data_IF_229448355524
#
_entry.id   IF_229448355524
#
_cell.length_a   1.000
_cell.length_b   1.000
_cell.length_c   1.000
_cell.angle_alpha   90.00
_cell.angle_beta   90.00
_cell.angle_gamma   90.00
#
_symmetry.space_group_name_H-M   'P 1'
#
loop_
_entity.id
_entity.type
_entity.pdbx_description
1 polymer ?
#
# COMPACT_ATOMS: atom_id res chain seq x y z
N UNK A 1 -3.18 2.61 -8.48
CA UNK A 1 -3.09 4.04 -7.80
C UNK A 1 -2.58 4.54 -7.02
N UNK A 2 -1.22 3.68 -6.80
CA UNK A 2 -0.01 4.65 -6.32
C UNK A 2 0.72 5.54 -7.21
N UNK A 3 0.48 6.09 -8.32
CA UNK A 3 0.23 6.89 -9.59
C UNK A 3 -0.11 8.31 -9.09
N UNK A 4 -1.31 8.04 -8.31
CA UNK A 4 -2.56 8.97 -7.86
C UNK A 4 -2.67 9.41 -6.37
N UNK A 5 -2.17 8.66 -5.61
CA UNK A 5 -1.65 8.83 -3.93
C UNK A 5 -0.37 8.78 -3.42
N UNK A 6 0.06 9.70 -2.79
CA UNK A 6 1.59 9.66 -1.72
C UNK A 6 1.26 8.04 -0.94
N UNK A 7 2.29 7.25 -1.61
CA UNK A 7 2.12 5.81 -0.48
C UNK A 7 2.31 5.83 1.00
N UNK A 8 3.15 6.69 1.35
CA UNK A 8 3.39 7.09 2.50
C UNK A 8 2.02 7.82 3.25
N UNK A 9 1.39 8.67 2.86
CA UNK A 9 0.45 9.43 3.49
C UNK A 9 -0.45 8.00 3.27
N UNK A 10 -0.97 7.52 2.37
CA UNK A 10 -1.65 6.42 2.61
C UNK A 10 -1.75 5.06 3.46
N UNK A 11 -0.60 4.79 3.56
CA UNK A 11 -0.03 3.79 5.02
C UNK A 11 -0.10 4.50 6.00
N UNK A 12 0.13 5.50 6.25
CA UNK A 12 0.12 6.19 7.38
C UNK A 12 -1.43 6.30 8.01
N UNK A 13 -2.32 6.74 7.26
CA UNK A 13 -3.91 6.81 7.38
C UNK A 13 -4.32 5.27 7.55
N UNK A 14 -3.84 4.70 7.45
CA UNK A 14 -4.11 2.72 7.54
C UNK A 14 -3.80 2.60 9.15
N UNK A 15 -2.75 3.40 9.28
CA UNK A 15 -2.28 2.64 10.78
C UNK A 15 -3.26 3.61 11.72
N UNK A 16 -3.30 4.88 11.62
CA UNK A 16 -4.26 5.99 12.31
C UNK A 16 -5.26 5.34 12.86
N UNK A 17 -5.97 6.32 13.67
CA UNK A 17 -7.77 6.33 14.00
C UNK A 17 -8.42 7.34 12.82
N UNK A 18 -9.12 6.37 12.12
CA UNK A 18 -9.93 7.02 11.09
C UNK A 18 -10.11 8.78 11.18
N UNK A 19 -10.21 9.41 9.98
CA UNK A 19 -10.61 11.31 10.04
C UNK A 19 -11.85 11.28 10.16
N UNK A 20 -12.37 11.63 11.34
CA UNK A 20 -14.08 11.86 11.96
C UNK A 20 -13.20 13.53 10.99
N UNK A 21 -14.69 13.63 9.84
CA UNK A 21 -14.84 15.29 9.03
C UNK A 21 -15.34 15.79 10.62
N UNK A 22 -16.23 15.63 11.28
CA UNK A 22 -17.01 16.47 12.31
C UNK A 22 -16.35 16.68 13.27
N UNK A 23 -15.09 16.08 13.75
CA UNK A 23 -14.19 16.68 14.90
C UNK A 23 -12.69 17.65 14.14
N UNK A 24 -12.46 17.01 12.97
CA UNK A 24 -11.71 18.07 12.13
C UNK A 24 -12.43 19.62 11.76
N UNK A 25 -13.64 19.43 11.55
CA UNK A 25 -14.10 20.79 11.42
C UNK A 25 -14.41 21.63 12.67
N UNK A 26 -14.58 20.65 13.82
CA UNK A 26 -14.74 21.55 15.29
C UNK A 26 -12.79 21.81 15.58
N UNK A 27 -11.54 20.82 15.11
CA UNK A 27 -10.48 21.53 15.75
C UNK A 27 -9.38 22.14 14.41
N UNK A 28 -9.67 22.02 13.87
CA UNK A 28 -9.01 22.23 12.33
C UNK A 28 -7.89 21.30 12.37
N UNK A 29 -6.48 22.22 11.88
CA UNK A 29 -4.97 21.69 12.03
C UNK A 29 -4.48 21.30 13.10
N UNK A 30 -5.47 21.44 14.19
CA UNK A 30 -4.57 21.24 15.74
C UNK A 30 -5.40 19.90 16.16
N UNK A 31 -6.17 18.94 14.93
CA UNK A 31 -6.50 18.06 15.37
C UNK A 31 -5.88 16.93 15.82
N UNK A 32 -5.82 16.20 17.02
CA UNK A 32 -4.75 15.24 17.44
C UNK A 32 -4.59 14.08 16.26
N UNK A 33 -5.05 13.79 15.70
CA UNK A 33 -4.85 12.24 14.73
C UNK A 33 -4.00 12.92 13.61
N UNK A 34 -4.09 14.54 13.66
CA UNK A 34 -3.14 15.05 12.24
C UNK A 34 -1.82 15.20 12.96
N UNK A 35 -1.64 15.47 13.88
CA UNK A 35 -0.21 15.31 14.31
C UNK A 35 0.47 14.26 14.66
N UNK A 36 0.03 13.51 14.74
CA UNK A 36 -0.18 11.45 14.80
C UNK A 36 0.45 11.50 13.55
N UNK A 37 -0.68 12.00 12.76
CA UNK A 37 -0.08 11.71 10.97
C UNK A 37 1.23 12.45 10.53
N UNK A 38 1.44 13.81 11.03
CA UNK A 38 2.31 14.50 10.62
C UNK A 38 3.94 13.68 11.31
N UNK A 39 3.38 13.27 12.84
CA UNK A 39 4.70 12.54 13.36
C UNK A 39 5.03 11.11 12.91
N UNK A 40 3.92 10.84 12.17
CA UNK A 40 4.97 9.50 11.55
C UNK A 40 5.29 9.66 10.43
N UNK A 41 4.82 10.57 9.38
CA UNK A 41 5.08 10.93 8.30
C UNK A 41 6.30 11.77 8.45
N UNK A 42 6.87 12.36 9.35
CA UNK A 42 7.62 12.88 9.43
C UNK A 42 8.73 12.16 10.33
N UNK A 43 9.04 10.90 11.02
CA UNK A 43 9.81 10.22 11.75
C UNK A 43 11.03 10.24 11.06
N UNK A 44 11.42 10.27 9.96
CA UNK A 44 12.50 10.06 8.94
C UNK A 44 13.68 11.45 9.70
N UNK A 45 14.78 11.55 9.00
CA UNK A 45 16.10 11.80 9.49
C UNK A 45 16.32 13.11 8.50
N UNK A 46 17.45 13.33 8.33
CA UNK A 46 18.31 14.59 7.22
C UNK A 46 18.10 14.06 5.88
N UNK A 47 17.33 14.76 4.94
CA UNK A 47 17.38 14.14 3.27
C UNK A 47 16.21 13.00 3.26
N UNK A 48 15.23 12.76 4.07
CA UNK A 48 13.69 12.61 4.01
C UNK A 48 12.70 13.15 3.70
N UNK A 49 11.51 12.72 2.37
CA UNK A 49 10.55 13.98 2.45
C UNK A 49 10.05 14.32 3.95
N UNK A 50 9.85 15.46 3.50
CA UNK A 50 8.67 16.00 5.06
C UNK A 50 7.42 16.65 4.50
N UNK A 51 6.36 16.29 5.30
CA UNK A 51 5.09 16.35 5.28
C UNK A 51 4.67 17.58 5.72
N UNK A 52 3.55 18.53 5.36
CA UNK A 52 2.75 19.69 6.16
C UNK A 52 1.51 18.74 5.86
N UNK A 53 0.32 18.60 6.50
CA UNK A 53 -0.70 18.51 6.15
C UNK A 53 -1.58 19.65 7.38
N UNK A 54 -2.99 20.03 6.33
CA UNK A 54 -3.82 21.06 6.37
C UNK A 54 -4.98 20.60 6.60
N UNK A 55 -6.06 20.85 7.24
CA UNK A 55 -7.84 20.36 6.68
C UNK A 55 -8.38 21.78 6.07
N UNK A 56 -8.63 21.54 5.05
CA UNK A 56 -10.09 22.70 4.39
C UNK A 56 -11.38 22.26 4.88
N UNK A 57 -11.95 23.17 5.46
CA UNK A 57 -13.57 23.01 5.82
C UNK A 57 -14.62 23.41 4.66
N UNK A 58 -15.41 22.66 4.70
CA UNK A 58 -16.13 22.65 3.72
C UNK A 58 -16.95 24.28 3.74
N UNK A 59 -16.74 24.73 2.14
CA UNK A 59 -17.62 26.44 2.04
C UNK A 59 -18.91 25.52 1.16
N UNK A 60 -19.45 26.81 1.44
CA UNK A 60 -20.74 26.42 0.35
C UNK A 60 -20.73 26.05 -1.39
N UNK A 61 -19.18 26.28 -1.89
CA UNK A 61 -18.71 25.49 -2.84
C UNK A 61 -18.02 24.80 -2.89
N UNK A 62 -17.38 24.11 -1.96
CA UNK A 62 -16.05 23.69 -2.08
C UNK A 62 -16.78 22.09 -0.42
N UNK A 63 -16.41 20.87 -1.00
CA UNK A 63 -16.57 19.91 0.20
C UNK A 63 -15.01 20.20 0.70
N UNK A 64 -15.55 19.80 2.36
CA UNK A 64 -14.18 19.34 3.02
C UNK A 64 -12.95 18.89 2.41
N UNK A 65 -11.70 19.02 2.59
CA UNK A 65 -10.80 18.38 2.39
C UNK A 65 -9.60 18.16 3.20
N UNK A 66 -8.65 17.13 3.20
CA UNK A 66 -7.35 16.54 3.40
C UNK A 66 -6.43 17.39 2.21
N UNK A 67 -5.31 18.38 2.52
CA UNK A 67 -4.30 18.54 2.06
C UNK A 67 -2.72 18.28 2.78
N UNK A 68 -2.20 17.73 1.84
CA UNK A 68 -0.89 17.37 2.39
C UNK A 68 0.07 18.10 1.56
N UNK A 69 1.37 17.93 1.87
CA UNK A 69 2.45 19.06 1.30
C UNK A 69 3.17 17.76 1.40
N UNK A 70 3.89 17.50 0.27
CA UNK A 70 5.08 16.87 0.72
C UNK A 70 6.20 17.77 -0.10
N UNK A 71 7.38 17.84 0.97
CA UNK A 71 8.80 18.30 0.42
C UNK A 71 9.66 17.24 0.14
N UNK A 72 10.54 17.30 -0.68
CA UNK A 72 11.87 16.30 -0.98
C UNK A 72 12.44 16.31 -2.03
N UNK A 73 13.99 16.40 -1.85
CA UNK A 73 14.90 17.18 -2.69
C UNK A 73 14.45 18.41 -3.81
N UNK A 74 14.42 19.58 -3.10
CA UNK A 74 13.65 21.08 -3.44
C UNK A 74 12.37 20.49 -4.55
N UNK A 75 11.79 19.27 -4.60
CA UNK A 75 10.86 18.74 -4.97
C UNK A 75 9.32 19.97 -4.01
N UNK A 76 8.17 19.85 -4.55
CA UNK A 76 7.07 20.25 -3.95
C UNK A 76 5.80 19.39 -4.63
N UNK A 77 5.20 18.64 -3.59
CA UNK A 77 4.06 17.67 -4.89
C UNK A 77 2.56 17.79 -3.50
N UNK A 78 1.70 18.75 -3.80
CA UNK A 78 0.43 19.01 -3.31
C UNK A 78 -0.63 17.86 -3.70
N UNK A 79 -0.87 16.80 -2.22
CA UNK A 79 -2.51 15.88 -2.41
C UNK A 79 -3.12 16.59 -1.93
N UNK A 80 -4.43 16.91 -2.80
CA UNK A 80 -5.83 17.39 -2.30
C UNK A 80 -6.85 15.83 -1.83
N UNK A 81 -6.90 15.67 -1.14
CA UNK A 81 -8.21 14.86 -0.54
C UNK A 81 -9.30 14.95 0.15
N UNK A 82 -10.40 14.84 -1.09
CA UNK A 82 -11.64 15.38 -0.85
C UNK A 82 -11.79 14.53 0.83
N UNK A 83 -12.67 15.21 1.68
CA UNK A 83 -13.24 13.94 2.79
C UNK A 83 -14.22 12.74 2.43
N UNK A 84 -15.22 13.09 1.60
CA UNK A 84 -15.70 12.62 1.30
C UNK A 84 -15.20 11.25 0.09
N UNK A 85 -14.57 11.12 -0.26
CA UNK A 85 -13.76 10.31 -0.66
C UNK A 85 -13.22 9.04 0.32
N UNK A 86 -13.13 9.06 1.53
CA UNK A 86 -13.17 8.36 2.42
C UNK A 86 -14.61 7.68 3.15
N UNK A 87 -15.89 8.50 2.92
CA UNK A 87 -16.79 7.74 3.23
C UNK A 87 -17.59 7.39 2.14
N UNK A 88 -17.57 7.69 1.07
CA UNK A 88 -18.23 7.26 -0.15
C UNK A 88 -17.88 7.12 -1.37
N UNK A 89 -16.46 7.77 -1.39
CA UNK A 89 -14.87 7.50 -2.62
C UNK A 89 -14.54 5.96 -2.41
N UNK A 90 -13.33 6.13 -3.47
CA UNK A 90 -12.19 4.90 -3.44
C UNK A 90 -11.31 4.78 -2.22
N UNK A 91 -11.70 6.02 -1.58
CA UNK A 91 -10.95 5.48 0.09
C UNK A 91 -11.44 5.13 0.85
N UNK A 92 -12.84 4.97 0.59
CA UNK A 92 -14.10 4.39 1.81
C UNK A 92 -12.91 2.78 2.13
N UNK A 93 -12.83 1.80 1.21
CA UNK A 93 -11.70 0.63 1.81
C UNK A 93 -10.46 0.96 2.88
N UNK A 94 -10.22 2.30 2.61
CA UNK A 94 -8.57 2.59 3.48
C UNK A 94 -9.46 3.02 4.70
N UNK A 95 -10.81 3.94 4.82
CA UNK A 95 -11.45 3.99 5.87
C UNK A 95 -11.78 2.62 7.07
N UNK A 96 -11.95 1.96 6.18
CA UNK A 96 -12.78 0.66 6.66
C UNK A 96 -12.11 -0.42 7.65
N UNK A 97 -10.44 -0.38 6.82
CA UNK A 97 -9.48 -0.71 7.40
C UNK A 97 -9.26 -0.27 8.75
N UNK A 98 -8.85 0.80 8.75
CA UNK A 98 -8.35 1.94 9.88
C UNK A 98 -9.30 1.75 10.89
N UNK A 99 -10.37 1.76 10.53
CA UNK A 99 -11.61 1.57 11.49
C UNK A 99 -11.64 0.04 12.40
N UNK A 100 -11.07 -1.07 11.85
CA UNK A 100 -11.11 -2.24 12.02
C UNK A 100 -9.93 -2.87 12.61
N UNK A 101 -8.53 -1.35 12.17
CA UNK A 101 -7.51 -1.54 13.06
C UNK A 101 -7.40 -0.83 14.18
N UNK A 102 -8.20 0.17 14.25
CA UNK A 102 -8.02 1.35 15.57
C UNK A 102 -8.26 0.54 16.65
N UNK A 103 -7.28 0.79 17.53
CA UNK A 103 -7.34 0.55 19.06
C UNK A 103 -7.14 -1.20 19.46
N UNK A 104 -6.67 -1.78 18.60
CA UNK A 104 -6.26 -3.31 18.67
C UNK A 104 -4.38 -3.15 19.10
N UNK A 105 -4.06 -2.40 17.94
CA UNK A 105 -2.01 -2.32 18.68
C UNK A 105 -2.32 -1.54 19.89
N UNK A 106 -1.84 -1.80 20.95
CA UNK A 106 -1.50 -1.15 22.22
C UNK A 106 -0.06 -1.00 22.86
N UNK A 107 0.30 -0.36 23.51
CA UNK A 107 1.27 -0.03 24.38
C UNK A 107 1.85 -1.44 24.63
N UNK A 108 3.28 -2.29 24.26
CA UNK A 108 3.49 -3.62 24.20
C UNK A 108 3.14 -4.69 24.10
N UNK A 109 2.95 -3.75 22.51
CA UNK A 109 2.00 -5.03 22.00
C UNK A 109 3.44 -5.56 21.08
N UNK A 110 3.57 -7.01 21.16
CA UNK A 110 4.34 -7.85 20.35
C UNK A 110 3.91 -8.81 19.32
N UNK A 111 4.42 -8.90 18.10
CA UNK A 111 4.45 -10.23 17.41
C UNK A 111 5.21 -11.54 17.28
N UNK A 112 4.46 -12.52 17.23
CA UNK A 112 5.15 -13.59 17.89
C UNK A 112 5.39 -14.85 16.89
N UNK A 113 6.40 -15.45 16.10
CA UNK A 113 6.50 -16.83 15.19
C UNK A 113 7.07 -17.48 15.93
N UNK A 114 6.86 -18.76 15.76
CA UNK A 114 7.79 -20.18 16.77
C UNK A 114 8.51 -19.61 18.29
N UNK A 115 9.40 -19.48 18.01
CA UNK A 115 10.56 -18.74 19.26
C UNK A 115 11.09 -17.44 18.98
N UNK A 116 10.08 -16.61 18.26
CA UNK A 116 11.00 -15.61 18.29
C UNK A 116 9.70 -14.59 17.96
N UNK A 117 10.25 -13.15 18.80
CA UNK A 117 9.54 -12.63 19.29
C UNK A 117 10.29 -11.20 19.16
N UNK A 118 8.89 -9.78 18.35
CA UNK A 118 9.62 -8.75 18.50
C UNK A 118 8.34 -7.88 18.49
N UNK A 119 8.82 -6.74 18.96
CA UNK A 119 7.58 -5.47 20.06
C UNK A 119 7.34 -4.34 18.47
N UNK A 120 5.91 -4.68 18.76
CA UNK A 120 5.38 -3.35 17.59
C UNK A 120 4.46 -2.77 17.79
N UNK A 121 4.87 -1.54 16.88
CA UNK A 121 4.20 -0.14 17.03
C UNK A 121 2.67 -0.29 16.05
N UNK A 122 2.86 -0.98 14.86
CA UNK A 122 1.60 -0.93 14.07
C UNK A 122 1.41 -2.24 13.40
N UNK A 123 0.50 -2.25 12.84
CA UNK A 123 0.18 -4.05 12.07
C UNK A 123 0.74 -3.49 10.58
N UNK A 124 1.42 -2.45 9.89
CA UNK A 124 2.00 -2.34 8.95
C UNK A 124 3.62 -3.22 9.63
N UNK A 125 4.52 -2.75 10.45
CA UNK A 125 5.32 -3.23 11.24
C UNK A 125 5.17 -4.66 11.39
N UNK A 126 4.00 -5.49 12.16
CA UNK A 126 4.05 -6.73 12.60
C UNK A 126 4.00 -7.38 10.84
N UNK A 127 3.11 -7.15 10.18
CA UNK A 127 2.88 -7.79 8.77
C UNK A 127 4.32 -8.00 8.06
N UNK A 128 5.10 -6.77 8.05
CA UNK A 128 6.67 -6.91 7.72
C UNK A 128 7.39 -7.64 7.88
N UNK A 129 7.35 -7.72 9.13
CA UNK A 129 8.32 -8.40 10.35
C UNK A 129 7.94 -9.83 10.07
N UNK A 130 6.61 -10.44 9.52
CA UNK A 130 6.24 -11.35 9.28
C UNK A 130 6.32 -12.08 8.24
N UNK A 131 6.32 -11.00 7.20
CA UNK A 131 7.09 -11.68 5.83
C UNK A 131 8.19 -11.87 5.69
N UNK A 132 9.27 -11.05 6.28
CA UNK A 132 10.64 -10.91 6.30
C UNK A 132 10.77 -12.29 6.88
N UNK A 133 10.91 -13.09 8.16
CA UNK A 133 10.75 -13.85 8.86
C UNK A 133 10.22 -15.36 7.97
N UNK A 134 9.14 -15.35 7.15
CA UNK A 134 8.66 -16.35 6.23
C UNK A 134 9.56 -16.45 4.99
N UNK A 135 10.30 -15.89 4.41
CA UNK A 135 11.72 -15.70 3.39
C UNK A 135 12.40 -16.06 3.44
N UNK A 136 13.24 -15.93 5.04
CA UNK A 136 14.30 -16.12 5.78
C UNK A 136 14.27 -18.04 5.61
N UNK A 137 15.38 -18.54 5.43
CA UNK A 137 15.92 -19.51 4.68
C UNK A 137 15.31 -20.31 3.32
N UNK A 138 14.52 -19.88 2.65
CA UNK A 138 13.99 -19.94 0.92
C UNK A 138 14.88 -19.29 -0.29
N UNK A 139 15.48 -20.15 -0.94
CA UNK A 139 15.73 -19.53 -1.87
C UNK A 139 14.56 -19.58 -3.04
N UNK A 140 14.33 -18.51 -3.86
CA UNK A 140 13.51 -18.56 -5.05
C UNK A 140 14.13 -18.19 -6.17
N UNK A 141 14.10 -19.31 -6.95
CA UNK A 141 14.60 -19.05 -8.03
C UNK A 141 13.56 -19.04 -9.08
N UNK A 142 13.68 -18.08 -10.34
CA UNK A 142 12.76 -17.45 -11.10
C UNK A 142 13.90 -17.85 -12.27
N UNK A 143 13.22 -19.20 -13.41
CA UNK A 143 13.06 -19.68 -14.68
C UNK A 143 12.98 -18.77 -15.75
N UNK A 144 13.88 -18.16 -16.41
CA UNK A 144 13.49 -17.22 -17.37
C UNK A 144 13.22 -17.52 -19.38
N UNK A 145 13.67 -18.72 -18.89
CA UNK A 145 13.84 -19.83 -20.02
C UNK A 145 13.44 -21.19 -19.94
N UNK A 146 13.20 -21.98 -20.62
CA UNK A 146 13.18 -23.23 -20.32
C UNK A 146 14.37 -24.14 -20.35
N UNK A 147 15.49 -23.68 -21.29
CA UNK A 147 16.67 -24.34 -21.30
C UNK A 147 17.27 -24.14 -19.52
N UNK A 148 17.02 -23.26 -18.57
CA UNK A 148 17.45 -22.95 -17.00
C UNK A 148 16.74 -24.31 -16.18
N UNK A 149 15.65 -25.16 -17.09
CA UNK A 149 15.54 -26.44 -16.20
C UNK A 149 16.35 -27.21 -16.46
N UNK A 150 16.30 -28.50 -15.75
CA UNK A 150 17.02 -29.89 -16.02
C UNK A 150 15.74 -30.65 -16.64
N UNK A 151 15.72 -31.79 -17.13
CA UNK A 151 15.18 -32.18 -18.05
C UNK A 151 14.22 -33.18 -17.36
N UNK A 152 13.91 -33.57 -16.01
CA UNK A 152 13.14 -33.89 -14.98
C UNK A 152 12.40 -32.79 -14.58
N UNK A 153 13.10 -31.57 -14.03
CA UNK A 153 11.91 -30.58 -13.47
C UNK A 153 11.13 -30.09 -14.79
N UNK A 154 11.37 -30.15 -15.96
CA UNK A 154 10.91 -29.57 -17.44
C UNK A 154 9.45 -30.95 -18.01
N UNK A 155 9.74 -32.05 -17.80
CA UNK A 155 9.22 -33.19 -17.60
C UNK A 155 7.82 -33.20 -16.81
N UNK A 156 8.39 -32.75 -15.15
CA UNK A 156 7.34 -32.83 -14.16
C UNK A 156 6.32 -31.07 -14.32
N UNK A 157 6.96 -30.01 -14.94
CA UNK A 157 6.56 -28.96 -14.74
C UNK A 157 5.53 -28.71 -15.67
N UNK A 158 5.86 -29.04 -17.23
CA UNK A 158 5.52 -28.50 -18.23
C UNK A 158 5.37 -29.82 -18.98
N UNK A 159 5.31 -30.56 -19.35
CA UNK A 159 5.42 -32.09 -20.27
C UNK A 159 4.40 -32.56 -20.30
N UNK A 160 4.20 -33.22 -18.44
CA UNK A 160 3.15 -34.30 -18.10
C UNK A 160 2.01 -33.85 -18.42
N UNK A 161 0.75 -34.59 -19.00
CA UNK A 161 -0.12 -34.54 -19.19
C UNK A 161 -0.98 -34.10 -18.11
N UNK A 162 -0.45 -35.06 -16.93
CA UNK A 162 -1.24 -35.43 -15.59
C UNK A 162 -1.08 -33.96 -14.41
N UNK A 163 0.40 -33.29 -14.84
CA UNK A 163 0.72 -31.75 -13.81
C UNK A 163 0.92 -30.59 -14.94
N UNK A 164 0.59 -30.79 -16.29
CA UNK A 164 0.54 -29.63 -17.20
C UNK A 164 -0.18 -28.75 -17.18
N UNK A 165 0.08 -27.73 -17.69
CA UNK A 165 -0.95 -26.41 -17.88
C UNK A 165 -0.89 -25.62 -19.24
N UNK A 166 -2.10 -26.27 -20.41
CA UNK A 166 -2.07 -26.16 -21.10
C UNK A 166 -3.29 -24.49 -21.34
N UNK A 167 -2.85 -23.57 -22.22
CA UNK A 167 -3.40 -22.45 -22.53
C UNK A 167 -4.45 -23.23 -24.19
N UNK A 168 -5.48 -23.00 -24.20
CA UNK A 168 -5.49 -22.92 -25.83
C UNK A 168 -6.11 -21.69 -26.45
N UNK A 169 -5.56 -21.87 -27.96
CA UNK A 169 -5.42 -20.41 -28.32
C UNK A 169 -6.89 -20.50 -29.15
N UNK A 170 -7.58 -19.05 -29.24
CA UNK A 170 -8.71 -18.45 -30.36
C UNK A 170 -8.21 -17.46 -30.95
N UNK A 171 -9.26 -17.57 -32.30
CA UNK A 171 -8.87 -17.03 -33.61
C UNK A 171 -8.46 -15.65 -32.83
N UNK A 172 -8.88 -15.01 -32.14
CA UNK A 172 -8.86 -13.87 -31.36
C UNK A 172 -7.20 -13.40 -31.39
N UNK A 173 -6.45 -14.38 -30.72
CA UNK A 173 -5.59 -14.94 -29.79
C UNK A 173 -4.44 -14.51 -31.48
N UNK A 174 -4.56 -15.38 -32.43
CA UNK A 174 -4.00 -15.00 -33.42
C UNK A 174 -3.95 -14.02 -34.70
N UNK A 175 -4.94 -13.02 -33.90
CA UNK A 175 -5.45 -11.48 -35.13
C UNK A 175 -4.56 -10.73 -34.24
N UNK A 176 -4.54 -11.04 -32.96
CA UNK A 176 -3.55 -9.68 -31.70
C UNK A 176 -2.09 -10.05 -31.93
N UNK A 177 -1.47 -11.55 -32.20
CA UNK A 177 -0.51 -11.87 -32.83
C UNK A 177 0.06 -11.19 -33.95
N UNK A 178 -0.65 -11.39 -34.69
CA UNK A 178 -0.63 -10.83 -36.35
C UNK A 178 -0.11 -9.16 -36.44
N UNK A 179 -0.94 -8.85 -35.40
CA UNK A 179 -1.01 -7.28 -35.37
C UNK A 179 0.63 -6.63 -34.30
N UNK A 180 0.96 -7.16 -33.55
CA UNK A 180 1.87 -7.22 -33.02
C UNK A 180 3.17 -7.17 -33.80
N UNK A 181 3.13 -8.53 -34.20
CA UNK A 181 4.31 -8.70 -35.63
C UNK A 181 4.26 -7.72 -36.57
N UNK A 182 3.03 -7.27 -37.22
CA UNK A 182 3.30 -5.89 -38.18
C UNK A 182 3.64 -5.22 -37.23
N UNK A 183 3.70 -4.74 -36.31
CA UNK A 183 4.66 -3.15 -35.74
C UNK A 183 5.67 -3.62 -35.33
N UNK A 184 6.18 -4.53 -35.52
CA UNK A 184 7.58 -4.71 -35.11
C UNK A 184 8.69 -4.40 -36.45
#
# INVERSE_FOLDING_TARGET
NAHRYDPALMTALIDLPPLDVAKLRAEGDQHPTLDKLKAVLNRGTLGTARYQLRFDPATDSTSATLVAVRKHMGEEFTQVLPMGAFESGELRPLREVALALDGLVREGAQIVRGNKTHPITSFAQAHAWLLEEAKKGRQVQRFKGLGEMNAEQLWETTVNPDTRRLLQVRIEDAVAADQIFGTL
#
